data_IF_316268202777
#
_entry.id   IF_316268202777
#
_cell.length_a   1.000
_cell.length_b   1.000
_cell.length_c   1.000
_cell.angle_alpha   90.00
_cell.angle_beta   90.00
_cell.angle_gamma   90.00
#
_symmetry.space_group_name_H-M   'P 1'
#
loop_
_entity.id
_entity.type
_entity.pdbx_description
1 polymer ?
#
# COMPACT_ATOMS: atom_id res chain seq x y z
N UNK A 1 -52.43 -48.03 7.70
CA UNK A 1 -51.93 -46.67 8.28
C UNK A 1 -52.86 -45.61 7.29
N UNK A 2 -53.34 -44.76 8.26
CA UNK A 2 -54.45 -43.99 7.62
C UNK A 2 -53.52 -42.83 7.03
N UNK A 3 -54.04 -42.65 5.61
CA UNK A 3 -53.52 -40.95 4.40
C UNK A 3 -53.51 -40.09 5.33
N UNK A 4 -53.43 -39.47 6.73
CA UNK A 4 -53.14 -38.35 7.22
C UNK A 4 -52.25 -38.65 7.87
N UNK A 5 -51.99 -40.09 8.41
CA UNK A 5 -50.77 -40.12 9.21
C UNK A 5 -49.21 -39.71 8.43
N UNK A 6 -49.54 -40.66 7.06
CA UNK A 6 -48.10 -40.43 6.26
C UNK A 6 -48.10 -39.14 5.42
N UNK A 7 -48.94 -38.40 5.29
CA UNK A 7 -49.15 -36.71 5.15
C UNK A 7 -47.90 -36.56 6.28
N UNK A 8 -48.47 -36.40 7.34
CA UNK A 8 -47.69 -35.51 8.78
C UNK A 8 -46.78 -35.78 8.75
N UNK A 9 -46.17 -36.77 8.34
CA UNK A 9 -44.87 -37.61 8.56
C UNK A 9 -43.74 -37.23 7.21
N UNK A 10 -44.42 -36.73 6.53
CA UNK A 10 -43.75 -35.98 4.91
C UNK A 10 -43.68 -34.65 5.33
N UNK A 11 -44.41 -33.78 6.09
CA UNK A 11 -44.38 -32.53 6.61
C UNK A 11 -43.23 -32.46 7.42
N UNK A 12 -42.98 -33.10 8.05
CA UNK A 12 -42.09 -32.84 9.24
C UNK A 12 -40.90 -32.88 8.67
N UNK A 13 -40.52 -34.19 7.62
CA UNK A 13 -39.12 -34.63 7.24
C UNK A 13 -38.68 -33.22 6.11
N UNK A 14 -39.87 -32.75 5.52
CA UNK A 14 -39.25 -31.71 4.72
C UNK A 14 -38.78 -30.57 5.78
N UNK A 15 -39.56 -30.06 6.77
CA UNK A 15 -39.12 -28.85 7.29
C UNK A 15 -37.61 -29.41 7.87
N UNK A 16 -37.49 -30.20 8.42
CA UNK A 16 -35.90 -30.95 8.96
C UNK A 16 -34.72 -30.87 7.71
N UNK A 17 -35.32 -31.14 6.72
CA UNK A 17 -34.14 -31.05 5.83
C UNK A 17 -34.20 -29.93 5.29
N UNK A 18 -34.88 -28.47 5.57
CA UNK A 18 -34.18 -27.28 4.99
C UNK A 18 -33.70 -26.79 6.29
N UNK A 19 -33.61 -26.93 7.43
CA UNK A 19 -32.59 -26.33 8.68
C UNK A 19 -31.52 -27.06 8.67
N UNK A 20 -30.85 -28.12 7.64
CA UNK A 20 -29.76 -28.82 7.60
C UNK A 20 -29.21 -28.02 6.82
N UNK A 21 -29.12 -27.56 5.68
CA UNK A 21 -28.50 -26.81 4.78
C UNK A 21 -28.11 -25.42 4.48
N UNK A 22 -28.58 -24.81 5.80
CA UNK A 22 -28.61 -23.27 6.34
C UNK A 22 -26.88 -22.86 6.52
N UNK A 23 -26.04 -24.01 6.93
CA UNK A 23 -24.50 -23.41 7.78
C UNK A 23 -24.02 -22.77 6.59
N UNK A 24 -24.10 -22.24 5.47
CA UNK A 24 -23.28 -21.75 4.70
C UNK A 24 -23.33 -20.23 4.65
N UNK A 25 -24.87 -19.59 4.87
CA UNK A 25 -24.98 -17.95 4.86
C UNK A 25 -25.12 -17.38 5.87
N UNK A 26 -24.34 -17.64 7.21
CA UNK A 26 -24.23 -16.71 8.31
C UNK A 26 -23.70 -15.70 8.28
N UNK A 27 -22.92 -15.49 9.23
CA UNK A 27 -22.51 -14.09 9.58
C UNK A 27 -21.02 -13.87 8.88
N UNK A 28 -20.37 -15.14 8.35
CA UNK A 28 -19.48 -14.78 7.27
C UNK A 28 -19.64 -16.44 6.70
N UNK A 29 -20.40 -15.65 5.08
CA UNK A 29 -20.88 -16.38 4.24
C UNK A 29 -19.28 -16.61 3.28
N UNK A 30 -19.83 -17.86 2.84
CA UNK A 30 -18.32 -18.48 1.44
C UNK A 30 -18.23 -17.56 0.44
N UNK A 31 -19.89 -16.67 0.04
CA UNK A 31 -19.81 -15.86 -0.79
C UNK A 31 -19.20 -14.38 -0.45
N UNK A 32 -18.64 -14.28 0.74
CA UNK A 32 -18.09 -12.79 1.05
C UNK A 32 -16.96 -13.03 -0.11
N UNK A 33 -16.87 -11.97 -1.21
CA UNK A 33 -15.88 -11.87 -2.04
C UNK A 33 -14.93 -12.05 -1.46
N UNK A 34 -13.93 -13.14 -1.19
CA UNK A 34 -12.77 -13.29 -1.09
C UNK A 34 -12.24 -11.86 -2.29
N UNK A 35 -11.89 -11.23 -1.52
CA UNK A 35 -11.06 -10.22 -2.31
C UNK A 35 -9.38 -11.20 -2.71
N UNK A 36 -9.66 -11.26 -4.30
CA UNK A 36 -8.90 -11.88 -4.74
C UNK A 36 -7.23 -11.70 -4.32
N UNK A 37 -6.73 -12.47 -3.55
CA UNK A 37 -5.47 -12.86 -3.22
C UNK A 37 -4.36 -11.99 -4.04
N UNK A 38 -4.39 -10.63 -3.40
CA UNK A 38 -3.12 -9.74 -3.77
C UNK A 38 -2.10 -10.36 -3.10
N UNK A 39 -0.56 -10.21 -3.66
CA UNK A 39 0.66 -10.31 -2.76
C UNK A 39 0.59 -9.06 -2.27
N UNK A 40 0.21 -8.61 -1.04
CA UNK A 40 0.14 -7.30 -0.55
C UNK A 40 -0.32 -7.78 0.81
N UNK A 41 -0.23 -6.89 1.73
CA UNK A 41 -0.68 -6.72 3.16
C UNK A 41 -1.56 -5.97 3.27
N UNK A 42 -2.65 -6.39 4.27
CA UNK A 42 -3.87 -5.61 4.41
C UNK A 42 -3.90 -5.26 6.13
N UNK A 43 -3.54 -4.03 6.81
CA UNK A 43 -4.16 -4.07 8.61
C UNK A 43 -5.05 -3.52 8.19
N UNK A 44 -6.27 -4.02 8.94
CA UNK A 44 -7.84 -3.39 9.10
C UNK A 44 -7.41 -2.83 10.48
N UNK A 45 -8.17 -1.82 10.11
CA UNK A 45 -8.32 -0.33 11.49
C UNK A 45 -9.50 -1.57 12.14
N UNK A 46 -8.67 -1.25 13.66
CA UNK A 46 -9.66 -2.35 14.73
C UNK A 46 -9.98 -1.09 15.62
N UNK A 47 -11.56 -0.87 15.74
CA UNK A 47 -11.88 -0.01 16.63
C UNK A 47 -11.62 -0.27 18.36
N UNK A 48 -10.88 1.08 18.74
CA UNK A 48 -10.54 1.14 19.84
C UNK A 48 -9.02 0.69 20.11
N UNK A 49 -8.29 0.03 19.32
CA UNK A 49 -6.92 -0.27 19.13
C UNK A 49 -5.97 0.39 18.42
N UNK A 50 -6.45 0.15 16.99
CA UNK A 50 -6.10 0.98 16.12
C UNK A 50 -6.65 1.49 14.87
N UNK A 51 -6.91 2.93 14.92
CA UNK A 51 -7.60 3.61 14.04
C UNK A 51 -7.35 3.74 12.60
N UNK A 52 -5.65 3.35 11.74
CA UNK A 52 -5.37 3.11 11.14
C UNK A 52 -5.24 2.07 10.30
N UNK A 53 -6.26 1.56 8.97
CA UNK A 53 -6.22 0.83 7.85
C UNK A 53 -4.87 1.25 6.79
N UNK A 54 -4.57 -0.02 6.77
CA UNK A 54 -2.97 0.21 5.74
C UNK A 54 -3.70 -1.29 4.99
N UNK A 55 -3.70 -0.62 3.67
CA UNK A 55 -3.96 -1.15 2.28
C UNK A 55 -2.87 -1.74 1.33
N UNK A 56 -2.81 -2.53 0.78
CA UNK A 56 -2.09 -3.21 -0.17
C UNK A 56 -0.46 -2.85 -0.01
N UNK A 57 0.03 -3.65 1.31
CA UNK A 57 1.23 -3.01 1.63
C UNK A 57 2.12 -4.16 1.24
N UNK A 58 3.32 -3.45 0.85
CA UNK A 58 4.43 -4.55 -0.20
C UNK A 58 5.57 -3.74 -0.24
N UNK A 59 7.14 -4.58 -0.53
CA UNK A 59 8.33 -3.66 -1.06
C UNK A 59 8.23 -4.06 -2.31
N UNK A 60 8.54 -2.94 -3.04
CA UNK A 60 8.48 -2.76 -4.43
C UNK A 60 10.03 -3.77 -5.14
N UNK A 61 10.30 -5.04 -5.21
CA UNK A 61 11.37 -5.94 -5.63
C UNK A 61 11.48 -5.19 -6.90
N UNK A 62 13.31 -6.22 -7.62
CA UNK A 62 13.27 -5.91 -9.06
C UNK A 62 12.36 -6.14 -10.18
N UNK A 63 12.83 -6.11 -11.19
CA UNK A 63 12.16 -6.91 -12.20
C UNK A 63 12.64 -8.35 -12.05
N UNK A 64 11.69 -8.90 -12.86
CA UNK A 64 12.32 -10.57 -13.07
C UNK A 64 13.19 -10.82 -13.43
N UNK A 65 13.77 -10.13 -14.62
CA UNK A 65 15.40 -10.00 -15.09
C UNK A 65 16.15 -9.35 -14.52
N UNK A 66 16.35 -8.71 -13.32
CA UNK A 66 17.26 -8.08 -13.04
C UNK A 66 17.61 -9.04 -11.50
N UNK A 67 18.73 -8.61 -11.12
CA UNK A 67 19.44 -9.18 -9.98
C UNK A 67 18.68 -8.41 -8.65
N UNK A 68 18.56 -9.50 -7.40
CA UNK A 68 18.23 -9.26 -6.20
C UNK A 68 18.75 -7.88 -5.88
N UNK A 69 17.72 -7.07 -4.91
CA UNK A 69 18.74 -5.96 -4.34
C UNK A 69 20.01 -6.46 -3.70
N UNK A 70 21.11 -5.60 -4.33
CA UNK A 70 22.23 -6.14 -2.84
C UNK A 70 22.07 -5.50 -1.85
N UNK A 71 23.01 -6.22 -1.06
CA UNK A 71 23.60 -5.37 0.44
C UNK A 71 23.86 -3.90 0.37
N UNK A 72 23.45 -2.95 0.57
CA UNK A 72 23.84 -1.42 1.07
C UNK A 72 22.27 -0.84 -0.14
N UNK A 73 21.91 -1.41 -1.15
CA UNK A 73 20.88 -0.99 -1.72
C UNK A 73 19.46 -0.29 -1.52
N UNK A 74 18.89 0.12 -2.01
CA UNK A 74 17.46 0.61 -1.38
C UNK A 74 16.12 0.10 -2.13
N UNK A 75 15.12 -0.19 -1.46
CA UNK A 75 14.11 -0.43 -2.02
C UNK A 75 12.82 0.40 -1.11
N UNK A 76 11.71 0.32 -2.55
CA UNK A 76 10.91 1.34 -1.74
C UNK A 76 9.51 0.81 -1.15
N UNK A 77 8.91 1.31 0.37
CA UNK A 77 7.82 0.61 0.13
C UNK A 77 6.23 1.28 -0.37
N UNK A 78 5.62 0.72 -0.52
CA UNK A 78 4.40 0.96 -1.20
C UNK A 78 3.23 0.46 -0.43
N UNK A 79 2.47 1.29 0.16
CA UNK A 79 0.95 1.57 0.56
C UNK A 79 0.13 2.29 0.54
N UNK A 80 -1.48 2.00 1.14
CA UNK A 80 -2.13 3.20 1.21
C UNK A 80 -2.89 3.44 2.65
N UNK A 81 -2.51 4.04 3.11
CA UNK A 81 -3.33 4.46 4.61
C UNK A 81 -4.45 4.97 4.80
N UNK A 82 -5.65 4.52 5.71
CA UNK A 82 -6.35 5.14 5.81
C UNK A 82 -6.88 5.56 7.46
N UNK A 83 -7.10 6.91 7.94
CA UNK A 83 -7.33 6.73 9.09
C UNK A 83 -8.57 7.28 9.38
N UNK A 84 -9.54 6.38 9.98
CA UNK A 84 -10.80 5.71 10.37
C UNK A 84 -11.02 6.68 11.87
N UNK A 85 -10.24 7.45 12.35
CA UNK A 85 -10.49 8.27 13.62
C UNK A 85 -11.22 9.13 13.33
N UNK A 86 -11.60 10.36 14.21
CA UNK A 86 -12.96 11.64 14.15
C UNK A 86 -11.35 12.54 14.13
N UNK A 87 -10.24 12.14 14.36
CA UNK A 87 -8.96 13.33 14.65
C UNK A 87 -8.21 13.21 13.27
N UNK A 88 -7.00 13.95 13.28
CA UNK A 88 -6.07 13.96 12.39
C UNK A 88 -4.65 13.21 13.05
N UNK A 89 -4.13 12.42 12.00
CA UNK A 89 -2.87 11.60 12.99
C UNK A 89 -1.90 12.31 11.93
N UNK A 90 -0.60 11.18 12.18
CA UNK A 90 0.74 11.67 11.48
C UNK A 90 1.68 10.64 11.36
N UNK A 91 1.99 9.79 10.42
CA UNK A 91 2.80 9.08 10.45
C UNK A 91 4.41 10.12 10.84
N UNK A 92 4.51 9.41 11.36
CA UNK A 92 6.08 10.64 12.14
C UNK A 92 7.45 9.63 12.12
N UNK A 93 6.87 8.44 12.01
CA UNK A 93 8.67 7.85 11.89
C UNK A 93 8.21 6.17 10.83
N UNK A 94 9.47 5.38 10.58
CA UNK A 94 8.68 4.26 10.05
C UNK A 94 10.72 3.29 10.20
N UNK A 95 10.71 1.88 10.33
CA UNK A 95 11.88 1.24 10.74
C UNK A 95 11.95 -0.46 10.04
N UNK A 96 12.91 -0.31 10.03
CA UNK A 96 13.33 -1.88 9.50
C UNK A 96 14.42 -2.40 10.12
N UNK A 97 14.26 -4.15 10.76
CA UNK A 97 15.37 -4.60 11.07
C UNK A 97 16.35 -5.41 10.07
N UNK A 98 16.17 -4.72 8.74
CA UNK A 98 16.77 -5.25 7.17
C UNK A 98 17.36 -4.50 6.67
N UNK A 99 17.46 -2.99 7.41
CA UNK A 99 18.13 -1.71 6.73
C UNK A 99 18.50 -0.76 7.54
N UNK A 100 19.47 -0.40 7.47
CA UNK A 100 20.76 0.53 8.62
C UNK A 100 19.51 1.91 8.85
N UNK A 101 18.44 2.09 7.45
CA UNK A 101 17.36 3.38 7.85
C UNK A 101 16.42 3.27 7.10
N UNK A 102 15.25 4.31 7.64
CA UNK A 102 14.33 4.24 6.31
C UNK A 102 14.19 5.76 6.76
N UNK A 103 13.57 6.49 5.21
CA UNK A 103 13.57 7.56 5.07
C UNK A 103 12.09 7.80 4.27
N UNK A 104 11.38 8.59 5.04
CA UNK A 104 10.15 8.85 4.49
C UNK A 104 9.71 10.93 3.77
N UNK A 105 9.06 10.83 2.84
CA UNK A 105 9.19 11.98 1.94
C UNK A 105 7.73 12.41 1.98
N UNK A 106 7.43 13.59 2.07
CA UNK A 106 6.02 14.21 1.62
C UNK A 106 6.07 14.90 0.38
N UNK A 107 5.00 14.69 -0.61
CA UNK A 107 4.56 15.53 -1.12
C UNK A 107 4.49 17.03 -1.08
N UNK A 108 3.98 17.64 -0.41
CA UNK A 108 4.27 19.12 -0.18
C UNK A 108 5.49 18.98 0.94
N UNK A 109 6.51 18.27 0.79
CA UNK A 109 8.05 18.46 2.08
C UNK A 109 7.91 18.28 3.27
N UNK A 110 8.98 17.61 3.48
CA UNK A 110 9.21 17.25 4.77
C UNK A 110 9.12 15.80 5.22
N UNK A 111 9.65 14.88 6.45
CA UNK A 111 10.32 13.95 6.42
C UNK A 111 8.62 13.47 7.31
N UNK A 112 7.31 13.66 7.41
CA UNK A 112 6.08 12.96 7.85
C UNK A 112 5.17 13.30 6.90
N UNK A 113 3.91 11.78 7.47
CA UNK A 113 2.77 12.12 6.26
C UNK A 113 1.52 12.57 6.86
N UNK A 114 0.92 13.83 7.40
CA UNK A 114 -0.67 14.24 7.63
C UNK A 114 -1.38 12.64 7.25
N UNK A 115 -2.18 12.54 8.07
CA UNK A 115 -3.28 11.68 7.58
C UNK A 115 -4.56 12.01 8.09
N UNK A 116 -5.03 12.88 7.51
CA UNK A 116 -6.47 13.58 7.95
C UNK A 116 -7.53 12.12 8.42
N UNK A 117 -8.57 13.03 8.83
CA UNK A 117 -9.40 11.89 9.32
C UNK A 117 -10.71 11.69 8.06
N UNK A 118 -11.25 10.01 8.27
CA UNK A 118 -11.91 10.21 6.93
C UNK A 118 -13.54 10.78 6.84
N UNK A 119 -13.49 11.47 6.19
CA UNK A 119 -14.73 11.73 5.58
C UNK A 119 -15.59 10.92 5.73
N UNK A 120 -17.08 10.50 5.77
CA UNK A 120 -17.64 9.57 5.70
C UNK A 120 -18.93 9.57 4.64
N UNK A 121 -18.56 11.25 4.01
CA UNK A 121 -19.49 11.49 2.79
C UNK A 121 -18.13 11.15 1.91
N UNK A 122 -17.04 10.95 1.64
CA UNK A 122 -16.36 10.64 0.46
C UNK A 122 -16.18 8.85 0.54
N UNK A 123 -16.49 8.40 -0.36
CA UNK A 123 -16.16 7.20 -0.78
C UNK A 123 -14.42 6.94 -0.96
N UNK A 124 -13.96 6.67 0.03
CA UNK A 124 -12.71 6.00 -0.06
C UNK A 124 -11.70 6.34 0.76
N UNK A 125 -12.30 7.46 1.91
CA UNK A 125 -11.70 8.19 2.72
C UNK A 125 -10.29 9.16 2.36
N UNK A 126 -10.10 9.98 3.01
CA UNK A 126 -9.41 10.39 2.63
C UNK A 126 -7.59 9.61 2.90
N UNK A 127 -7.42 8.91 1.65
CA UNK A 127 -6.38 7.60 1.71
C UNK A 127 -4.77 8.54 1.40
N UNK A 128 -3.65 8.42 1.89
CA UNK A 128 -2.79 8.67 1.78
C UNK A 128 -2.07 7.63 1.22
N UNK A 129 -1.51 7.84 -0.01
CA UNK A 129 -1.25 6.41 -1.07
C UNK A 129 0.08 7.00 -1.28
N UNK A 130 1.14 5.84 -0.84
CA UNK A 130 2.86 5.70 -0.83
C UNK A 130 3.30 5.22 -1.92
N UNK A 131 3.99 6.09 -2.74
CA UNK A 131 4.87 5.51 -3.74
C UNK A 131 3.85 5.00 -5.23
N UNK A 132 1.96 5.15 -4.97
CA UNK A 132 1.15 4.50 -6.25
C UNK A 132 0.82 5.94 -6.78
N UNK A 133 1.36 6.01 -8.48
CA UNK A 133 0.77 6.44 -9.28
C UNK A 133 -0.93 6.48 -9.52
N UNK A 134 -1.46 7.89 -9.60
CA UNK A 134 -0.55 9.21 -9.93
C UNK A 134 0.06 10.20 -8.88
N UNK A 135 -0.29 9.74 -7.12
CA UNK A 135 -0.04 10.38 -6.36
C UNK A 135 1.50 9.86 -5.80
N UNK A 136 2.12 9.77 -6.63
CA UNK A 136 3.71 9.47 -6.29
C UNK A 136 4.37 10.02 -5.40
N UNK A 137 4.56 11.14 -5.16
CA UNK A 137 4.91 12.45 -4.35
C UNK A 137 5.40 11.62 -2.67
N UNK A 138 4.59 11.26 -2.04
CA UNK A 138 4.63 10.92 -0.96
C UNK A 138 5.43 9.66 -0.61
N UNK A 139 6.75 8.66 -0.32
CA UNK A 139 7.26 7.87 -0.75
C UNK A 139 8.16 7.26 0.58
N UNK A 140 7.73 6.54 1.25
CA UNK A 140 9.09 4.98 2.35
C UNK A 140 9.92 4.51 1.64
N UNK A 141 11.13 4.88 2.23
CA UNK A 141 12.55 4.22 1.11
C UNK A 141 12.98 3.48 2.60
N UNK A 142 13.12 1.98 2.23
CA UNK A 142 14.62 1.48 3.23
C UNK A 142 15.47 1.65 2.37
N UNK A 143 16.54 2.26 3.45
CA UNK A 143 18.18 2.10 2.69
C UNK A 143 19.23 1.18 3.53
N UNK A 144 19.94 1.44 2.57
CA UNK A 144 21.35 0.26 2.93
C UNK A 144 20.64 -0.86 3.43
N UNK A 145 20.11 -1.99 2.77
CA UNK A 145 19.65 -3.01 3.55
C UNK A 145 20.64 -3.61 3.75
N UNK A 146 20.32 -4.12 4.91
CA UNK A 146 21.64 -5.06 5.71
C UNK A 146 22.33 -6.48 5.21
N UNK A 147 20.95 -7.40 3.88
CA UNK A 147 21.52 -8.15 3.65
C UNK A 147 21.11 -7.91 1.91
N UNK A 148 21.19 -9.37 1.01
CA UNK A 148 20.86 -9.32 -0.46
C UNK A 148 19.36 -9.46 -0.54
N UNK A 149 18.68 -8.92 -1.06
CA UNK A 149 17.26 -9.17 -0.75
C UNK A 149 16.34 -9.59 -1.96
N UNK A 150 15.89 -10.77 -2.42
CA UNK A 150 15.18 -11.26 -3.17
C UNK A 150 13.52 -11.10 -3.49
N UNK A 151 13.00 -11.25 -4.81
CA UNK A 151 11.63 -11.44 -4.65
C UNK A 151 10.69 -12.56 -3.99
N UNK A 152 9.80 -12.29 -3.35
CA UNK A 152 9.40 -13.25 -2.06
C UNK A 152 10.03 -13.50 -1.21
N UNK A 153 11.09 -12.16 -0.80
CA UNK A 153 11.32 -12.08 0.86
C UNK A 153 10.48 -11.27 1.41
N UNK A 154 10.37 -11.35 2.67
CA UNK A 154 9.17 -10.93 3.54
C UNK A 154 10.49 -9.84 4.14
N UNK A 155 9.65 -8.60 4.59
CA UNK A 155 10.62 -7.61 5.33
C UNK A 155 9.69 -6.92 6.35
N UNK A 156 10.20 -7.06 7.53
CA UNK A 156 9.28 -6.72 8.76
C UNK A 156 9.32 -5.36 8.52
N UNK A 157 8.29 -3.90 8.74
CA UNK A 157 7.95 -2.47 8.91
C UNK A 157 7.52 -2.36 9.84
N UNK A 158 8.04 -1.80 10.37
CA UNK A 158 7.06 -0.75 11.71
C UNK A 158 7.06 0.95 11.00
N UNK A 159 5.95 1.54 11.31
CA UNK A 159 5.45 2.32 11.44
C UNK A 159 4.56 2.89 12.23
N UNK A 160 5.33 4.19 12.89
CA UNK A 160 4.82 5.25 14.03
C UNK A 160 4.42 5.87 13.68
N UNK A 161 3.48 6.07 14.33
CA UNK A 161 1.90 7.43 14.18
C UNK A 161 1.91 8.23 15.69
N UNK A 162 1.65 9.25 15.55
CA UNK A 162 1.55 10.31 16.10
C UNK A 162 0.78 9.60 17.35
N UNK A 163 -0.79 9.26 17.08
CA UNK A 163 -1.67 9.14 17.69
C UNK A 163 -1.39 7.48 18.11
N UNK A 164 -1.98 6.91 16.57
CA UNK A 164 -2.08 5.70 16.74
C UNK A 164 -1.27 4.86 16.94
N UNK A 165 -0.22 5.12 17.62
CA UNK A 165 1.30 4.28 17.69
C UNK A 165 2.07 3.61 16.67
N UNK A 166 2.76 2.50 17.16
CA UNK A 166 3.54 1.63 16.23
C UNK A 166 2.32 0.75 15.33
N UNK A 167 2.54 0.70 14.16
CA UNK A 167 1.85 -0.66 13.25
C UNK A 167 3.18 -1.50 12.42
N UNK A 168 3.26 -2.45 13.45
CA UNK A 168 4.36 -3.52 12.48
C UNK A 168 3.66 -4.43 11.10
N UNK A 169 4.73 -4.30 10.25
CA UNK A 169 3.58 -5.43 9.15
C UNK A 169 4.94 -6.29 8.15
N UNK A 170 4.63 -7.30 8.07
CA UNK A 170 5.67 -8.28 7.29
C UNK A 170 5.40 -8.50 5.85
N UNK A 171 5.88 -7.50 5.14
CA UNK A 171 5.74 -7.09 3.80
C UNK A 171 6.16 -7.82 2.38
N UNK A 172 5.51 -8.41 2.02
CA UNK A 172 6.51 -9.17 0.56
C UNK A 172 7.36 -8.31 -0.27
N UNK A 173 8.42 -8.93 -0.49
CA UNK A 173 9.61 -8.22 -1.95
C UNK A 173 8.56 -9.04 -3.09
N UNK A 174 7.83 -7.75 -3.65
CA UNK A 174 7.21 -8.00 -4.82
C UNK A 174 7.87 -7.80 -6.53
N UNK A 175 8.21 -8.74 -7.31
CA UNK A 175 8.89 -8.01 -8.16
C UNK A 175 8.22 -6.93 -9.16
N UNK A 176 8.71 -6.36 -9.91
CA UNK A 176 8.05 -5.19 -10.73
C UNK A 176 7.67 -5.50 -11.78
N UNK A 177 6.77 -6.12 -11.82
CA UNK A 177 6.02 -7.21 -13.03
C UNK A 177 4.69 -6.83 -13.23
N UNK A 178 3.99 -6.45 -14.48
CA UNK A 178 2.29 -6.32 -15.01
C UNK A 178 2.06 -5.12 -14.81
N UNK A 179 1.23 -4.67 -13.53
CA UNK A 179 0.46 -3.75 -13.14
C UNK A 179 1.32 -2.57 -12.54
N UNK A 180 3.05 -3.35 -12.04
CA UNK A 180 3.84 -2.78 -11.36
C UNK A 180 5.08 -2.48 -12.17
N UNK A 181 4.99 -2.51 -13.24
CA UNK A 181 6.00 -2.60 -14.19
C UNK A 181 6.22 -0.84 -14.41
N UNK A 182 5.04 0.11 -14.39
CA UNK A 182 5.14 1.51 -14.19
C UNK A 182 5.41 2.51 -12.55
N UNK A 183 5.73 1.15 -11.71
CA UNK A 183 6.24 1.83 -10.34
C UNK A 183 7.93 2.18 -10.60
N UNK A 184 7.95 3.42 -9.75
CA UNK A 184 9.36 3.48 -9.71
C UNK A 184 9.97 3.11 -8.33
N UNK A 185 11.03 2.22 -8.46
CA UNK A 185 12.23 1.88 -8.01
C UNK A 185 12.27 2.92 -6.74
N UNK A 186 12.87 2.31 -5.69
CA UNK A 186 13.77 3.31 -4.70
C UNK A 186 15.04 4.31 -5.47
N UNK A 187 15.67 5.26 -5.16
CA UNK A 187 16.65 6.05 -5.79
C UNK A 187 17.97 5.18 -5.25
N UNK A 188 18.94 4.84 -5.96
CA UNK A 188 19.76 3.85 -5.62
C UNK A 188 20.74 5.09 -4.67
N UNK A 189 21.34 3.85 -3.92
CA UNK A 189 22.08 4.26 -3.02
C UNK A 189 23.28 5.30 -3.62
N UNK A 190 23.40 5.91 -3.43
CA UNK A 190 24.93 7.02 -3.43
C UNK A 190 24.48 7.69 -4.99
N UNK A 191 23.06 8.33 -5.18
CA UNK A 191 22.43 9.13 -6.12
C UNK A 191 22.72 10.42 -5.29
N UNK A 192 23.75 10.99 -5.23
CA UNK A 192 23.49 12.74 -4.82
C UNK A 192 23.25 13.32 -5.74
N UNK A 193 22.39 13.98 -5.86
CA UNK A 193 21.12 14.90 -6.21
C UNK A 193 22.58 15.65 -7.52
N UNK A 194 23.06 15.11 -8.59
CA UNK A 194 23.55 16.16 -9.25
C UNK A 194 22.25 16.83 -10.18
N UNK A 195 22.12 17.93 -10.09
CA UNK A 195 21.26 18.84 -10.59
C UNK A 195 21.31 18.46 -12.22
N UNK A 196 19.93 18.16 -12.82
CA UNK A 196 20.10 18.10 -14.23
C UNK A 196 20.51 19.50 -14.70
N UNK A 197 21.58 19.27 -15.79
CA UNK A 197 22.53 20.17 -16.56
C UNK A 197 21.05 20.95 -17.00
N UNK A 198 20.74 22.10 -16.72
CA UNK A 198 19.95 23.43 -16.70
C UNK A 198 19.45 23.29 -18.74
N UNK A 199 18.10 23.60 -18.58
CA UNK A 199 17.76 24.21 -19.77
C UNK A 199 18.15 25.45 -19.86
N UNK A 200 19.52 25.26 -20.45
CA UNK A 200 20.04 26.98 -20.66
C UNK A 200 18.74 27.16 -22.00
N UNK A 201 17.84 28.09 -21.30
CA UNK A 201 16.75 29.03 -21.68
C UNK A 201 17.35 29.84 -23.20
N UNK A 202 16.99 29.31 -24.40
CA UNK A 202 17.58 30.36 -25.65
C UNK A 202 17.39 31.84 -25.13
N UNK A 203 18.45 32.14 -25.10
CA UNK A 203 18.59 33.77 -25.40
C UNK A 203 17.89 34.31 -26.59
N UNK A 204 16.68 35.31 -26.58
CA UNK A 204 16.61 36.11 -27.36
C UNK A 204 17.38 36.68 -28.68
N UNK A 205 17.57 36.07 -29.91
CA UNK A 205 18.21 36.29 -31.00
C UNK A 205 17.89 37.68 -31.27
N UNK A 206 19.08 38.57 -31.14
CA UNK A 206 19.49 39.86 -31.49
C UNK A 206 18.85 40.21 -32.73
N UNK A 207 17.61 41.16 -32.94
CA UNK A 207 17.05 41.65 -33.94
C UNK A 207 18.25 42.42 -34.87
N UNK A 208 18.87 42.00 -35.90
CA UNK A 208 19.67 42.15 -36.85
C UNK A 208 18.89 42.68 -38.20
N UNK A 209 18.72 43.96 -38.32
CA UNK A 209 18.01 45.41 -39.49
C UNK A 209 19.21 45.10 -40.27
N UNK A 210 18.95 45.04 -41.30
CA UNK A 210 19.66 45.09 -42.83
C UNK A 210 19.74 46.78 -43.39
N UNK A 211 21.06 47.61 -43.03
CA UNK A 211 20.97 48.80 -44.25
C UNK A 211 22.18 48.22 -45.43
N UNK A 212 21.47 49.19 -46.58
CA UNK A 212 22.25 49.38 -47.62
C UNK A 212 23.00 48.35 -48.62
N UNK A 213 22.07 48.84 -49.65
CA UNK A 213 22.68 49.10 -51.13
C UNK A 213 21.61 49.82 -51.37
#
# INVERSE_FOLDING_TARGET
MSRSAALRIALVASVAAVAVTGCGAGFEPYTSPSMKPRDAVNHPAVGGTSPIAIRHAYVLGPAPDEPAYPKDGNAAVYLTLVNQSSRADRLIDASSPAADDTVIASGSGGSTLDLPPTDPTVTGGDAVQVGQPPYSSNTITLTKLDEETDNGAVVSVTLTFQRAGDITLDLPVNPRTAYRSSLSPAPASGASETPAPGEESPTPGEETSPTGE
#
